data_IF_131547699118
#
_entry.id   IF_131547699118
#
_cell.length_a   1.000
_cell.length_b   1.000
_cell.length_c   1.000
_cell.angle_alpha   90.00
_cell.angle_beta   90.00
_cell.angle_gamma   90.00
#
_symmetry.space_group_name_H-M   'P 1'
#
loop_
_entity.id
_entity.type
_entity.pdbx_description
1 polymer ?
#
# COMPACT_ATOMS: atom_id res chain seq x y z
N UNK A 1 19.23 -37.49 -0.79
CA UNK A 1 19.24 -36.00 -1.83
C UNK A 1 18.34 -35.79 -2.62
N UNK A 2 16.82 -35.88 -2.75
CA UNK A 2 15.78 -34.92 -3.30
C UNK A 2 15.21 -34.16 -3.01
N UNK A 3 15.10 -33.99 -1.34
CA UNK A 3 14.43 -33.22 -0.60
C UNK A 3 15.33 -32.07 -0.13
N UNK A 4 16.79 -32.10 -0.30
CA UNK A 4 17.71 -30.81 0.15
C UNK A 4 17.62 -29.52 -1.22
N UNK A 5 17.30 -29.83 -2.91
CA UNK A 5 16.99 -29.55 -3.71
C UNK A 5 15.43 -28.85 -3.61
N UNK A 6 14.67 -29.18 -3.06
CA UNK A 6 13.57 -28.47 -2.80
C UNK A 6 13.93 -26.97 -1.93
N UNK A 7 14.60 -27.32 -0.83
CA UNK A 7 14.78 -26.63 -0.23
C UNK A 7 15.70 -25.21 -0.29
N UNK A 8 15.91 -25.45 -0.79
CA UNK A 8 17.27 -24.15 -1.97
C UNK A 8 16.34 -23.54 -3.01
N UNK A 9 15.15 -23.86 -3.75
CA UNK A 9 14.05 -23.55 -4.26
C UNK A 9 13.20 -22.75 -3.34
N UNK A 10 12.49 -22.93 -2.27
CA UNK A 10 11.84 -22.36 -1.45
C UNK A 10 12.74 -20.91 -0.44
N UNK A 11 13.54 -21.44 -0.36
CA UNK A 11 14.74 -19.93 0.28
C UNK A 11 15.16 -18.78 -0.73
N UNK A 12 15.01 -18.98 -2.15
CA UNK A 12 14.38 -17.92 -3.55
C UNK A 12 13.28 -17.60 -3.61
N UNK A 13 12.75 -17.29 -2.88
CA UNK A 13 11.40 -15.94 -3.00
C UNK A 13 11.33 -15.68 -1.59
N UNK A 14 12.33 -15.65 -0.60
CA UNK A 14 12.28 -14.71 1.27
C UNK A 14 12.86 -13.44 0.70
N UNK A 15 13.30 -12.85 -0.32
CA UNK A 15 13.58 -11.37 -0.41
C UNK A 15 12.74 -10.50 -0.90
N UNK A 16 12.32 -9.79 -0.17
CA UNK A 16 11.43 -8.38 -0.49
C UNK A 16 10.20 -8.10 0.58
N UNK A 17 10.70 -8.20 1.88
CA UNK A 17 9.71 -7.05 2.49
C UNK A 17 10.72 -6.08 2.10
N UNK A 18 10.79 -5.19 0.94
CA UNK A 18 11.29 -3.86 0.71
C UNK A 18 9.82 -2.89 0.51
N UNK A 19 9.96 -1.86 1.50
CA UNK A 19 8.45 -0.79 1.46
C UNK A 19 8.66 -0.04 0.01
N UNK A 20 8.75 -1.19 -1.10
CA UNK A 20 8.59 -0.55 -2.54
C UNK A 20 7.52 0.57 -2.56
N UNK A 21 8.28 1.69 -2.69
CA UNK A 21 6.89 3.12 -3.19
C UNK A 21 6.41 2.91 -4.37
N UNK A 22 4.90 3.01 -4.68
CA UNK A 22 4.12 2.50 -5.66
C UNK A 22 3.21 3.73 -5.76
N UNK A 23 3.16 4.21 -6.74
CA UNK A 23 2.16 4.80 -7.54
C UNK A 23 1.65 4.51 -8.41
N UNK A 24 -0.11 5.10 -9.07
CA UNK A 24 -0.34 5.12 -9.62
C UNK A 24 -0.92 6.18 -10.83
N UNK A 25 -0.98 6.47 -11.83
CA UNK A 25 -1.17 7.55 -12.93
C UNK A 25 -2.72 6.94 -13.90
N UNK A 26 -3.69 7.24 -13.24
CA UNK A 26 -4.90 6.90 -14.15
C UNK A 26 -5.02 8.16 -15.88
N UNK A 27 -5.54 7.29 -16.69
CA UNK A 27 -5.20 8.10 -17.82
C UNK A 27 -6.78 8.77 -17.66
N UNK A 28 -6.87 10.05 -18.80
CA UNK A 28 -7.90 10.90 -19.30
C UNK A 28 -8.44 9.62 -20.69
N UNK A 29 -9.79 9.67 -20.23
CA UNK A 29 -10.58 9.19 -20.99
C UNK A 29 -10.41 10.06 -23.35
N UNK A 30 -9.52 8.83 -23.34
CA UNK A 30 -8.79 8.91 -24.45
C UNK A 30 -7.37 9.16 -24.70
N UNK A 31 -6.63 9.86 -23.81
CA UNK A 31 -5.31 9.85 -23.69
C UNK A 31 -4.28 8.41 -23.80
N UNK A 32 -4.86 7.40 -23.58
CA UNK A 32 -4.42 6.06 -23.38
C UNK A 32 -4.80 5.15 -24.77
N UNK A 33 -4.21 5.52 -26.38
CA UNK A 33 -4.62 5.25 -27.33
C UNK A 33 -3.72 4.56 -28.11
N UNK A 34 -2.43 4.67 -27.28
CA UNK A 34 -1.19 3.90 -27.98
C UNK A 34 -0.21 3.72 -26.50
N UNK A 35 -0.42 4.27 -25.15
CA UNK A 35 0.10 3.29 -24.38
C UNK A 35 0.40 4.87 -23.05
N UNK A 36 1.18 4.33 -21.73
CA UNK A 36 0.95 4.99 -20.80
C UNK A 36 1.97 6.21 -21.01
N UNK A 37 2.17 7.39 -20.48
CA UNK A 37 3.56 8.47 -20.56
C UNK A 37 3.75 8.50 -18.98
N UNK A 38 4.88 8.20 -19.10
CA UNK A 38 5.38 8.67 -18.07
C UNK A 38 7.12 9.49 -17.81
N UNK A 39 7.19 10.62 -17.36
CA UNK A 39 8.29 11.25 -17.38
C UNK A 39 8.53 12.02 -18.86
N UNK A 40 7.45 12.08 -19.72
CA UNK A 40 7.75 12.67 -21.01
C UNK A 40 7.86 11.32 -21.67
N UNK A 41 7.94 10.12 -21.38
CA UNK A 41 8.31 9.11 -22.21
C UNK A 41 6.94 8.07 -22.43
N UNK A 42 6.66 7.42 -23.58
CA UNK A 42 5.55 6.73 -24.16
C UNK A 42 6.12 5.40 -23.64
N UNK A 43 5.89 4.63 -23.12
CA UNK A 43 5.47 3.16 -22.80
C UNK A 43 4.74 2.68 -23.13
N UNK A 44 4.23 1.42 -24.24
CA UNK A 44 3.26 0.27 -23.93
C UNK A 44 2.34 -0.46 -23.44
N UNK A 45 1.33 -1.11 -23.72
CA UNK A 45 0.44 -1.68 -23.04
C UNK A 45 0.95 -2.92 -22.43
N UNK A 46 1.10 -2.99 -21.13
CA UNK A 46 1.68 -4.30 -20.82
C UNK A 46 2.63 -4.22 -19.22
N UNK A 47 3.34 -4.64 -19.01
CA UNK A 47 4.33 -4.92 -18.23
C UNK A 47 5.98 -4.55 -18.33
N UNK A 48 5.93 -3.25 -17.67
CA UNK A 48 7.28 -2.70 -17.98
C UNK A 48 8.69 -3.20 -17.17
N UNK A 49 9.48 -3.67 -17.17
CA UNK A 49 10.12 -4.34 -15.75
C UNK A 49 11.54 -3.77 -15.37
N UNK A 50 11.62 -2.41 -16.11
CA UNK A 50 12.06 -1.39 -15.57
C UNK A 50 12.13 -0.21 -16.44
N UNK A 51 11.90 1.15 -15.80
CA UNK A 51 12.00 2.55 -16.26
C UNK A 51 13.41 2.67 -16.15
N UNK A 52 13.48 4.10 -16.48
CA UNK A 52 14.98 4.75 -16.54
C UNK A 52 15.14 5.16 -14.72
N UNK A 53 14.16 5.98 -14.57
CA UNK A 53 13.95 5.84 -13.11
C UNK A 53 13.87 4.65 -11.94
N UNK A 54 14.59 3.41 -12.69
CA UNK A 54 14.29 2.83 -11.64
C UNK A 54 12.97 2.31 -11.04
N UNK A 55 12.01 2.08 -12.46
CA UNK A 55 10.03 1.52 -12.10
C UNK A 55 10.25 0.31 -12.22
N UNK A 56 9.41 -0.40 -11.64
CA UNK A 56 8.51 -1.49 -12.12
C UNK A 56 7.43 -0.96 -12.73
N UNK A 57 7.03 -1.35 -13.99
CA UNK A 57 5.71 -0.70 -14.16
C UNK A 57 4.63 -1.67 -14.61
N UNK A 58 2.86 -1.52 -14.76
CA UNK A 58 1.88 -2.52 -15.41
C UNK A 58 1.41 -0.79 -15.90
N UNK A 59 1.01 -0.99 -17.19
CA UNK A 59 0.69 -0.18 -18.33
C UNK A 59 -0.70 -0.83 -18.80
N UNK A 60 -2.12 -0.13 -18.45
CA UNK A 60 -3.09 -0.62 -19.27
C UNK A 60 -4.09 0.47 -19.64
N UNK A 61 -5.24 0.77 -20.54
CA UNK A 61 -5.78 1.33 -20.57
C UNK A 61 -6.61 2.24 -19.68
N UNK A 62 -6.70 1.98 -18.63
CA UNK A 62 -6.76 2.49 -16.98
C UNK A 62 -6.01 3.49 -17.05
N UNK A 63 -4.65 3.00 -16.43
CA UNK A 63 -3.70 3.82 -16.06
C UNK A 63 -2.61 2.99 -16.20
N UNK A 64 -1.49 3.68 -15.18
CA UNK A 64 -0.44 3.09 -15.09
C UNK A 64 0.02 2.75 -13.53
N UNK A 65 0.55 1.67 -12.97
CA UNK A 65 0.71 1.53 -11.68
C UNK A 65 2.36 1.30 -11.95
N UNK A 66 3.05 1.89 -10.78
CA UNK A 66 4.90 1.94 -11.11
C UNK A 66 4.82 1.80 -9.96
N UNK A 67 6.05 0.70 -9.13
CA UNK A 67 6.88 0.44 -7.89
C UNK A 67 8.08 0.85 -7.94
N UNK A 68 8.92 1.42 -6.76
CA UNK A 68 10.45 1.45 -6.89
C UNK A 68 11.19 0.14 -6.93
N UNK A 69 12.08 0.01 -7.66
CA UNK A 69 12.97 -0.86 -7.65
C UNK A 69 14.34 -0.94 -6.35
N UNK A 70 13.80 0.39 -5.98
CA UNK A 70 15.13 1.08 -5.02
C UNK A 70 14.73 0.78 -3.50
N UNK A 71 15.54 0.23 -2.82
CA UNK A 71 15.40 0.32 -1.22
C UNK A 71 15.73 1.95 -0.80
N UNK A 72 15.19 2.71 0.09
CA UNK A 72 15.47 3.96 0.74
C UNK A 72 16.51 3.52 2.27
N UNK A 73 17.71 4.12 2.21
CA UNK A 73 18.27 2.98 3.48
C UNK A 73 17.69 4.21 4.72
N UNK A 74 17.18 3.46 5.47
CA UNK A 74 16.96 4.09 6.98
C UNK A 74 17.77 4.09 8.14
N UNK A 75 18.55 3.35 8.05
CA UNK A 75 19.69 2.75 9.39
C UNK A 75 20.98 3.05 8.65
N UNK A 76 21.44 3.91 8.62
CA UNK A 76 23.24 4.08 8.80
C UNK A 76 23.25 5.40 9.04
N UNK A 77 25.11 5.75 9.75
CA UNK A 77 25.23 7.00 10.51
C UNK A 77 25.19 8.03 9.44
N UNK A 78 23.69 8.69 9.51
CA UNK A 78 23.87 10.05 9.00
C UNK A 78 24.97 11.41 9.36
N UNK A 79 25.35 11.67 10.47
CA UNK A 79 26.27 12.37 10.69
C UNK A 79 27.48 12.46 9.64
N UNK A 80 28.52 10.90 9.37
CA UNK A 80 29.10 10.50 8.49
C UNK A 80 29.23 10.07 7.69
N UNK A 81 27.95 9.92 7.05
CA UNK A 81 27.50 9.53 5.81
C UNK A 81 25.93 9.95 5.06
N UNK A 82 26.27 9.35 3.66
CA UNK A 82 24.99 10.29 2.82
C UNK A 82 24.94 9.18 1.81
N UNK A 83 23.54 8.85 1.69
CA UNK A 83 23.14 8.26 0.09
C UNK A 83 23.43 9.15 -1.18
N UNK A 84 23.83 8.02 -2.25
CA UNK A 84 23.68 8.73 -3.29
C UNK A 84 23.37 7.72 -4.48
N UNK A 85 22.13 8.00 -5.11
CA UNK A 85 21.62 7.30 -6.26
C UNK A 85 22.16 6.53 -7.06
N UNK A 86 22.36 5.42 -7.10
CA UNK A 86 23.00 4.41 -8.31
C UNK A 86 21.95 4.15 -9.19
N UNK A 87 21.98 4.68 -10.21
CA UNK A 87 20.69 4.35 -11.49
C UNK A 87 21.25 2.54 -12.23
N UNK A 88 22.50 2.16 -12.10
CA UNK A 88 22.89 0.94 -12.88
C UNK A 88 22.49 -0.34 -11.97
N UNK A 89 22.42 -0.02 -10.61
CA UNK A 89 21.99 -0.94 -8.98
C UNK A 89 20.56 -0.88 -9.56
N UNK A 90 19.96 0.03 -9.22
CA UNK A 90 18.73 0.72 -8.99
C UNK A 90 18.30 1.04 -7.64
N UNK A 91 19.54 1.31 -6.77
CA UNK A 91 19.56 1.42 -5.36
C UNK A 91 20.41 2.57 -4.86
N UNK A 92 19.97 2.87 -3.91
CA UNK A 92 21.13 3.75 -2.54
C UNK A 92 22.45 3.27 -2.51
N UNK A 93 23.23 4.17 -2.89
CA UNK A 93 25.01 3.88 -1.84
C UNK A 93 24.46 4.79 -0.93
N UNK A 94 25.06 3.71 -0.08
CA UNK A 94 25.46 4.80 1.58
C UNK A 94 27.43 4.92 1.74
N UNK A 95 27.40 6.30 1.54
CA UNK A 95 28.70 6.92 1.06
C UNK A 95 29.16 7.54 2.38
N UNK A 96 30.57 7.55 3.17
CA UNK A 96 31.43 8.41 3.62
C UNK A 96 30.97 10.03 3.00
N UNK A 97 30.92 11.24 3.86
CA UNK A 97 30.48 12.25 3.49
C UNK A 97 32.12 12.86 3.45
N UNK A 98 32.94 12.94 3.83
CA UNK A 98 34.53 13.01 3.76
C UNK A 98 34.58 12.38 1.75
N UNK A 99 34.68 11.04 1.80
CA UNK A 99 34.68 10.70 0.91
C UNK A 99 34.00 10.05 0.06
N UNK A 100 32.97 10.41 -0.77
CA UNK A 100 31.96 9.62 -1.83
C UNK A 100 32.62 8.61 -2.55
N UNK A 101 33.60 7.95 -2.52
CA UNK A 101 34.38 6.69 -3.18
C UNK A 101 34.25 5.48 -2.33
N UNK A 102 34.08 6.03 -0.88
CA UNK A 102 34.22 4.99 0.47
C UNK A 102 32.80 4.65 0.57
N UNK A 103 32.85 3.34 1.07
CA UNK A 103 30.66 3.00 0.97
C UNK A 103 31.21 2.89 3.01
N UNK A 104 29.73 3.08 3.21
CA UNK A 104 29.24 3.09 5.02
C UNK A 104 28.69 1.90 4.90
N UNK A 105 28.82 1.19 6.23
CA UNK A 105 27.90 0.11 6.64
C UNK A 105 26.60 0.74 7.30
N UNK A 106 25.61 -0.40 6.55
CA UNK A 106 23.97 -0.23 6.63
C UNK A 106 23.60 -1.33 7.12
N UNK A 107 23.10 -0.88 8.87
CA UNK A 107 22.94 -1.60 9.83
C UNK A 107 21.14 -2.26 9.30
N UNK A 108 21.35 -3.57 9.20
CA UNK A 108 20.41 -4.27 8.89
C UNK A 108 19.78 -5.05 10.44
N UNK A 109 18.36 -4.81 10.78
CA UNK A 109 18.00 -5.48 11.86
C UNK A 109 17.96 -7.10 11.93
N UNK A 110 19.07 -7.67 12.49
CA UNK A 110 18.77 -9.08 12.58
C UNK A 110 17.83 -9.92 12.96
N UNK A 111 16.66 -9.92 12.33
CA UNK A 111 14.94 -10.84 12.80
C UNK A 111 15.99 -12.31 12.92
N UNK A 112 16.35 -12.60 14.43
CA UNK A 112 16.03 -13.50 14.80
C UNK A 112 14.88 -14.76 14.79
N UNK A 113 15.37 -15.71 14.06
CA UNK A 113 14.86 -16.58 13.85
C UNK A 113 13.52 -17.40 14.73
N UNK A 114 12.54 -16.81 14.74
CA UNK A 114 11.89 -17.81 16.06
C UNK A 114 10.78 -18.67 14.66
N UNK A 115 10.75 -19.95 14.91
CA UNK A 115 9.94 -20.50 14.04
C UNK A 115 8.22 -20.48 13.79
N UNK A 116 8.09 -20.18 13.08
CA UNK A 116 6.74 -19.70 12.30
C UNK A 116 5.60 -20.84 11.98
N UNK A 117 4.83 -21.55 13.00
CA UNK A 117 3.78 -22.29 11.89
C UNK A 117 3.13 -21.12 11.97
N UNK A 118 3.09 -20.24 10.48
CA UNK A 118 1.67 -19.70 10.36
C UNK A 118 1.52 -19.71 8.89
N UNK A 119 0.29 -20.32 8.68
CA UNK A 119 -0.39 -20.54 7.65
C UNK A 119 -0.33 -18.82 7.01
N UNK A 120 0.63 -18.18 5.96
CA UNK A 120 0.47 -17.01 5.26
C UNK A 120 -0.81 -17.17 4.59
N UNK A 121 -2.40 -17.10 5.12
CA UNK A 121 -3.21 -16.37 3.95
C UNK A 121 -2.46 -14.53 3.15
N UNK A 122 -2.15 -14.93 2.38
CA UNK A 122 -1.72 -13.94 1.32
C UNK A 122 -2.88 -12.45 1.86
N UNK A 123 -2.90 -11.79 2.96
CA UNK A 123 -3.17 -10.66 3.46
C UNK A 123 -2.17 -9.35 1.91
N UNK A 124 -2.33 -9.18 0.81
CA UNK A 124 -2.28 -8.42 0.53
C UNK A 124 -2.66 -6.45 1.19
N UNK A 125 -1.03 -6.04 1.29
CA UNK A 125 -1.31 -4.53 2.24
C UNK A 125 -2.40 -4.07 1.35
N UNK A 126 -3.47 -3.93 1.56
CA UNK A 126 -4.42 -2.94 1.12
C UNK A 126 -4.12 -1.29 2.47
N UNK A 127 -3.46 -0.40 1.21
CA UNK A 127 -4.13 0.50 1.43
C UNK A 127 -5.57 1.38 1.57
N UNK A 128 -6.04 1.02 3.11
CA UNK A 128 -7.60 1.17 3.50
C UNK A 128 -6.84 1.41 4.57
N UNK A 129 -7.73 2.59 5.36
CA UNK A 129 -7.94 3.31 6.60
C UNK A 129 -8.23 2.49 7.50
N UNK A 130 -7.77 1.86 8.03
CA UNK A 130 -7.87 0.66 9.28
C UNK A 130 -7.95 1.10 10.37
N UNK A 131 -8.69 0.77 11.38
CA UNK A 131 -8.47 0.66 12.87
C UNK A 131 -9.08 -0.43 13.90
N UNK A 132 -8.19 -0.95 14.66
CA UNK A 132 -8.65 -2.06 15.72
C UNK A 132 -9.45 -1.48 16.48
N UNK A 133 -10.82 -2.08 17.12
CA UNK A 133 -11.77 -1.87 18.19
C UNK A 133 -11.09 -3.07 19.25
N UNK A 134 -10.71 -2.85 20.65
CA UNK A 134 -11.13 -3.77 21.47
C UNK A 134 -11.52 -4.76 21.42
N UNK A 135 -11.43 -6.05 22.12
CA UNK A 135 -12.34 -7.01 22.26
C UNK A 135 -13.54 -6.58 23.69
N UNK A 136 -14.71 -6.42 23.27
CA UNK A 136 -15.79 -6.42 23.99
C UNK A 136 -16.63 -7.62 23.17
N UNK A 137 -16.37 -8.76 24.67
CA UNK A 137 -16.56 -10.24 24.51
C UNK A 137 -18.41 -10.23 24.11
N UNK A 138 -18.91 -10.93 22.85
CA UNK A 138 -20.02 -11.26 23.23
C UNK A 138 -20.64 -12.45 23.95
N UNK A 139 -21.18 -12.69 24.07
CA UNK A 139 -21.58 -13.94 25.03
C UNK A 139 -23.21 -14.41 24.47
N UNK A 140 -22.83 -15.95 24.29
CA UNK A 140 -24.27 -16.54 24.27
C UNK A 140 -23.90 -18.05 24.40
N UNK A 141 -25.11 -18.45 25.54
CA UNK A 141 -25.30 -19.80 26.08
C UNK A 141 -24.23 -20.19 27.31
N UNK A 142 -23.54 -18.61 27.67
CA UNK A 142 -22.22 -18.45 28.41
C UNK A 142 -20.79 -18.99 27.77
N UNK A 143 -20.88 -18.53 26.77
CA UNK A 143 -19.72 -18.90 26.22
C UNK A 143 -19.34 -17.61 25.14
N UNK A 144 -18.17 -17.25 24.94
CA UNK A 144 -17.64 -15.94 24.20
C UNK A 144 -17.62 -16.97 22.74
N UNK A 145 -18.63 -16.08 21.88
CA UNK A 145 -19.06 -16.67 20.25
C UNK A 145 -18.10 -15.55 19.77
N UNK A 146 -17.99 -14.32 19.85
CA UNK A 146 -17.63 -13.41 18.89
C UNK A 146 -17.46 -11.69 19.94
N UNK A 147 -17.31 -10.66 18.58
CA UNK A 147 -17.18 -9.66 19.16
C UNK A 147 -18.75 -8.93 19.07
N UNK A 148 -19.23 -7.79 20.20
CA UNK A 148 -19.85 -6.68 20.03
C UNK A 148 -19.64 -5.58 19.36
N UNK A 149 -19.94 -5.05 18.60
CA UNK A 149 -19.84 -3.82 17.91
C UNK A 149 -19.94 -2.48 18.81
N UNK A 150 -19.81 -1.50 18.27
CA UNK A 150 -19.99 -0.01 18.55
C UNK A 150 -21.54 0.22 18.40
N UNK A 151 -22.50 -0.65 18.30
CA UNK A 151 -23.83 -0.39 18.27
C UNK A 151 -24.15 -1.58 18.85
N UNK A 152 -22.78 -2.58 19.84
CA UNK A 152 -23.67 -3.60 20.43
C UNK A 152 -24.61 -4.90 19.64
N UNK A 153 -24.46 -4.66 18.13
CA UNK A 153 -24.33 -5.90 17.36
C UNK A 153 -23.38 -7.21 17.84
N UNK A 154 -23.82 -8.59 17.82
CA UNK A 154 -23.22 -9.31 18.01
C UNK A 154 -22.82 -9.57 16.54
N UNK A 155 -21.01 -10.09 16.44
CA UNK A 155 -20.67 -10.60 15.06
C UNK A 155 -20.00 -11.64 15.87
N UNK A 156 -20.22 -12.76 15.31
CA UNK A 156 -19.05 -14.58 15.82
C UNK A 156 -17.91 -14.07 15.01
N UNK A 157 -17.30 -15.00 15.69
CA UNK A 157 -16.07 -15.02 15.64
C UNK A 157 -15.88 -15.25 14.14
N UNK A 158 -14.98 -14.44 13.08
CA UNK A 158 -13.95 -15.45 11.54
C UNK A 158 -15.33 -14.35 10.86
N UNK A 159 -16.31 -13.82 11.39
CA UNK A 159 -17.44 -13.26 10.38
C UNK A 159 -17.14 -11.73 9.93
N UNK A 160 -17.07 -11.46 8.87
CA UNK A 160 -16.90 -10.25 8.30
C UNK A 160 -18.29 -9.39 7.45
N UNK A 161 -18.51 -8.55 8.02
CA UNK A 161 -19.56 -7.51 7.76
C UNK A 161 -19.09 -6.16 7.10
N UNK A 162 -19.92 -5.09 6.59
CA UNK A 162 -19.83 -4.02 6.17
C UNK A 162 -20.75 -3.18 7.43
N UNK A 163 -20.31 -2.44 8.15
CA UNK A 163 -20.76 -1.25 8.81
C UNK A 163 -21.33 -0.26 8.12
N UNK A 164 -22.68 0.79 8.59
CA UNK A 164 -23.43 1.78 8.50
C UNK A 164 -22.37 2.60 7.93
N UNK A 165 -21.15 3.00 8.59
CA UNK A 165 -20.54 4.00 8.38
C UNK A 165 -19.17 3.72 6.94
N UNK A 166 -19.48 2.78 6.22
CA UNK A 166 -18.58 2.16 4.61
C UNK A 166 -17.29 1.65 5.47
N UNK A 167 -17.17 0.73 6.62
CA UNK A 167 -16.04 0.00 6.58
C UNK A 167 -16.20 -1.51 6.73
N UNK A 168 -15.58 -2.00 5.85
CA UNK A 168 -15.23 -3.51 6.17
C UNK A 168 -14.51 -3.99 6.90
N UNK A 169 -15.37 -4.77 8.26
CA UNK A 169 -15.04 -5.19 9.48
C UNK A 169 -14.73 -6.86 9.32
N UNK A 170 -14.32 -7.00 10.71
CA UNK A 170 -14.10 -8.49 10.75
C UNK A 170 -13.84 -8.61 12.46
N UNK A 171 -14.25 -9.72 13.07
CA UNK A 171 -14.28 -10.03 14.16
C UNK A 171 -13.23 -11.40 14.17
N UNK A 172 -12.32 -10.50 14.97
CA UNK A 172 -10.84 -12.02 15.66
C UNK A 172 -11.20 -12.12 17.23
N UNK A 173 -10.47 -13.18 17.51
CA UNK A 173 -10.24 -13.08 19.56
C UNK A 173 -9.49 -12.26 19.89
N UNK A 174 -9.07 -11.15 19.06
CA UNK A 174 -7.99 -10.12 19.50
C UNK A 174 -9.42 -8.89 19.47
N UNK A 175 -10.42 -8.66 18.89
CA UNK A 175 -11.11 -7.65 18.75
C UNK A 175 -11.95 -7.63 17.58
N UNK A 176 -12.23 -6.36 16.84
CA UNK A 176 -12.42 -5.91 15.43
C UNK A 176 -11.62 -5.18 14.83
N UNK A 177 -10.85 -5.86 13.54
CA UNK A 177 -10.45 -4.77 12.83
C UNK A 177 -11.64 -4.09 11.56
N UNK A 178 -11.07 -3.13 11.47
CA UNK A 178 -12.45 -2.30 10.42
C UNK A 178 -11.64 -1.86 9.57
N UNK A 179 -11.59 -1.74 8.30
CA UNK A 179 -10.96 -0.70 7.31
C UNK A 179 -11.80 -0.33 6.34
N UNK A 180 -11.56 0.90 6.00
CA UNK A 180 -12.60 1.79 5.26
C UNK A 180 -12.80 0.99 3.80
N UNK A 181 -14.08 1.18 3.37
CA UNK A 181 -13.96 0.96 1.87
C UNK A 181 -14.05 1.86 1.03
N UNK A 182 -14.20 3.00 1.15
CA UNK A 182 -14.12 4.25 0.41
C UNK A 182 -12.84 4.98 0.44
N UNK A 183 -11.99 5.73 -0.96
CA UNK A 183 -10.71 6.04 -0.90
C UNK A 183 -10.86 7.51 -0.97
N UNK A 184 -10.20 8.17 -0.33
CA UNK A 184 -10.25 10.07 -0.23
C UNK A 184 -9.16 10.46 -1.19
N UNK A 185 -10.35 11.30 -1.48
CA UNK A 185 -9.58 11.63 -2.80
C UNK A 185 -8.16 13.06 -2.23
N UNK A 186 -7.43 12.66 -2.93
CA UNK A 186 -6.52 14.10 -2.63
C UNK A 186 -5.50 15.01 -3.97
N UNK A 187 -5.10 15.94 -3.43
CA UNK A 187 -4.56 16.89 -4.73
C UNK A 187 -5.29 16.95 -5.50
N UNK A 188 -6.81 17.62 -5.55
CA UNK A 188 -7.45 18.78 -6.12
C UNK A 188 -6.99 19.85 -5.87
N UNK A 189 -7.82 21.26 -6.12
CA UNK A 189 -8.23 22.70 -5.71
C UNK A 189 -8.60 22.76 -4.92
N UNK A 190 -8.11 22.71 -2.90
CA UNK A 190 -8.68 22.84 -2.36
C UNK A 190 -9.25 24.43 -2.15
N UNK A 191 -8.85 25.40 -2.64
CA UNK A 191 -9.08 26.80 -2.81
C UNK A 191 -10.61 26.57 -3.52
N UNK A 192 -10.68 26.41 -4.59
CA UNK A 192 -11.80 26.12 -5.41
C UNK A 192 -12.71 25.00 -5.38
N UNK A 193 -12.25 24.35 -5.37
CA UNK A 193 -13.32 22.81 -4.97
C UNK A 193 -13.37 21.84 -3.45
N UNK A 194 -13.98 21.23 -3.03
CA UNK A 194 -14.87 20.62 -2.03
C UNK A 194 -14.51 19.06 -2.31
N UNK A 195 -14.60 18.34 -1.50
CA UNK A 195 -14.61 17.13 -1.14
C UNK A 195 -15.81 16.25 -0.39
N UNK A 196 -17.01 15.92 -1.30
CA UNK A 196 -18.21 15.67 -0.90
C UNK A 196 -18.46 14.31 -0.56
N UNK A 197 -18.50 13.81 0.54
CA UNK A 197 -18.78 12.28 1.04
C UNK A 197 -20.48 11.52 0.49
N UNK A 198 -20.57 10.76 -0.16
CA UNK A 198 -21.68 9.77 -0.40
C UNK A 198 -22.10 8.71 0.50
N UNK A 199 -22.65 8.39 1.30
CA UNK A 199 -22.87 7.40 2.65
C UNK A 199 -23.67 5.89 2.03
N UNK A 200 -24.67 6.75 0.82
CA UNK A 200 -25.08 5.30 0.66
C UNK A 200 -23.96 4.34 -0.58
N UNK A 201 -23.35 5.05 -1.69
CA UNK A 201 -22.20 4.57 -2.18
C UNK A 201 -20.88 4.74 -1.69
N UNK A 202 -20.52 4.96 -0.75
CA UNK A 202 -19.64 5.14 0.08
C UNK A 202 -18.24 5.29 -1.08
N UNK A 203 -18.35 6.62 -1.20
CA UNK A 203 -17.81 7.03 -2.25
C UNK A 203 -17.52 8.57 -2.08
N UNK A 204 -16.19 9.46 -2.29
CA UNK A 204 -16.08 10.77 -2.92
C UNK A 204 -16.51 11.59 -3.80
N UNK A 205 -16.71 12.17 -4.25
CA UNK A 205 -16.70 13.60 -5.29
C UNK A 205 -16.23 14.69 -4.99
N UNK A 206 -15.61 15.11 -5.63
CA UNK A 206 -14.77 16.58 -6.13
C UNK A 206 -15.19 17.54 -6.54
N UNK A 207 -15.76 18.62 -6.17
CA UNK A 207 -17.25 19.52 -6.65
C UNK A 207 -16.03 20.70 -6.56
N UNK A 208 -16.52 21.88 -7.49
CA UNK A 208 -16.34 23.20 -7.26
C UNK A 208 -17.11 23.55 -5.91
N UNK A 209 -16.81 24.13 -5.26
CA UNK A 209 -17.90 25.56 -4.09
C UNK A 209 -18.65 26.20 -4.78
N UNK A 210 -18.79 26.93 -5.50
CA UNK A 210 -19.30 27.39 -5.50
C UNK A 210 -20.64 27.02 -6.58
N UNK A 211 -20.81 25.75 -7.30
CA UNK A 211 -21.56 24.97 -8.04
C UNK A 211 -21.25 23.63 -7.89
N UNK A 212 -21.76 22.78 -6.67
CA UNK A 212 -21.59 21.55 -6.16
C UNK A 212 -22.53 20.31 -7.91
N UNK A 213 -22.66 21.24 -8.81
CA UNK A 213 -22.91 20.39 -10.08
C UNK A 213 -22.06 20.05 -10.90
N UNK A 214 -20.66 20.84 -11.00
CA UNK A 214 -19.64 20.22 -11.55
C UNK A 214 -18.77 19.93 -10.63
N UNK A 215 -18.27 19.24 -11.21
CA UNK A 215 -17.19 18.07 -10.91
C UNK A 215 -15.16 19.00 -11.37
N UNK A 216 -15.23 18.65 -9.92
CA UNK A 216 -13.39 18.95 -10.15
C UNK A 216 -12.37 17.78 -10.18
N UNK A 217 -10.88 18.10 -10.77
CA UNK A 217 -10.30 16.47 -11.39
C UNK A 217 -9.59 16.34 -10.08
N UNK A 218 -9.46 15.26 -9.31
CA UNK A 218 -8.58 14.88 -8.38
C UNK A 218 -7.33 14.14 -9.02
N UNK A 219 -6.24 14.35 -8.38
CA UNK A 219 -5.10 13.58 -9.33
C UNK A 219 -4.85 12.49 -8.33
N UNK A 220 -5.16 12.31 -7.10
CA UNK A 220 -4.20 11.30 -6.55
C UNK A 220 -5.71 10.89 -5.36
N UNK A 221 -5.99 9.79 -4.75
CA UNK A 221 -6.41 9.25 -3.89
C UNK A 221 -5.46 8.63 -2.47
N UNK A 222 -6.06 8.39 -1.49
CA UNK A 222 -5.87 7.65 -0.60
C UNK A 222 -6.99 6.61 0.19
N UNK A 223 -6.56 5.68 0.26
CA UNK A 223 -7.44 4.28 0.47
C UNK A 223 -6.71 4.09 1.94
#
# INVERSE_FOLDING_TARGET
MKNFLAFIVAMGIIVTLGDAYCFSKMHKPGEATKGCTLDGKLYPFGEIARTENCFRCSCSKDGMRCCSLFHTPVNYDKENCKTVFNKNSCDYDVVQISDPSKLCPIYSRKTILASLLVLAISVTPSNADCFSEPLNPGMSHGEQTGCLDSNGELHEFGTHWTNTDCYYCFCTWSGIDCCSTFVRPVGYDEEKCVSIFNKETCTYKVVEKEDHSKECPAYAAVG
#
